data_IF_527730573395
#
_entry.id   IF_527730573395
#
_cell.length_a   1.000
_cell.length_b   1.000
_cell.length_c   1.000
_cell.angle_alpha   90.00
_cell.angle_beta   90.00
_cell.angle_gamma   90.00
#
_symmetry.space_group_name_H-M   'P 1'
#
loop_
_entity.id
_entity.type
_entity.pdbx_description
1 polymer ?
#
# COMPACT_ATOMS: atom_id res chain seq x y z
N UNK A 1 7.24 12.12 -9.65
CA UNK A 1 6.47 11.50 -8.96
C UNK A 1 5.42 11.33 -8.61
N UNK A 2 4.19 10.89 -8.83
CA UNK A 2 2.70 10.82 -8.57
C UNK A 2 2.63 10.46 -7.29
N UNK A 3 1.73 11.31 -6.19
CA UNK A 3 1.61 10.49 -4.69
C UNK A 3 0.57 9.79 -4.84
N UNK A 4 1.02 8.72 -4.16
CA UNK A 4 0.11 7.11 -4.01
C UNK A 4 -1.00 7.81 -3.04
N UNK A 5 -2.64 8.04 -4.24
CA UNK A 5 -3.81 8.74 -2.90
C UNK A 5 -4.06 9.43 -2.84
N UNK A 6 -3.19 10.56 -3.09
CA UNK A 6 -3.60 11.79 -3.30
C UNK A 6 -3.37 12.06 -1.73
N UNK A 7 -2.84 11.64 -0.86
CA UNK A 7 -3.64 11.88 0.75
C UNK A 7 -4.82 11.86 0.80
N UNK A 8 -5.24 10.99 0.36
CA UNK A 8 -6.82 10.93 0.84
C UNK A 8 -7.28 9.58 1.71
N UNK A 9 -6.06 8.45 1.70
CA UNK A 9 -6.18 7.69 2.32
C UNK A 9 -5.60 7.27 3.89
N UNK A 10 -6.33 6.42 4.78
CA UNK A 10 -5.70 6.78 5.92
C UNK A 10 -5.76 5.12 6.80
N UNK A 11 -4.52 5.14 6.64
CA UNK A 11 -4.22 3.97 7.67
C UNK A 11 -4.52 3.16 8.81
N UNK A 12 -5.50 1.92 8.66
CA UNK A 12 -5.97 1.83 9.66
C UNK A 12 -4.84 1.15 10.50
N UNK A 13 -4.17 -0.20 9.90
CA UNK A 13 -3.29 -0.89 10.25
C UNK A 13 -2.39 -1.30 9.45
N UNK A 14 -1.14 -1.22 10.32
CA UNK A 14 0.08 -1.30 9.70
C UNK A 14 1.05 -2.36 10.86
N UNK A 15 1.20 -3.30 10.15
CA UNK A 15 2.37 -4.48 10.67
C UNK A 15 3.20 -4.73 9.79
N UNK A 16 4.08 -5.08 10.75
CA UNK A 16 5.50 -5.36 9.67
C UNK A 16 6.21 -6.89 10.19
N UNK A 17 6.70 -7.62 9.29
CA UNK A 17 7.35 -8.88 9.74
C UNK A 17 8.67 -8.71 8.99
N UNK A 18 9.84 -9.55 10.19
CA UNK A 18 10.71 -9.77 9.54
C UNK A 18 11.31 -10.51 7.73
N UNK A 19 11.94 -10.24 7.34
CA UNK A 19 11.98 -11.26 5.77
C UNK A 19 13.25 -11.82 5.57
N UNK A 20 13.83 -13.05 5.15
CA UNK A 20 14.80 -12.63 4.43
C UNK A 20 15.04 -14.08 3.57
N UNK A 21 15.84 -13.98 2.63
CA UNK A 21 16.26 -15.11 1.71
C UNK A 21 17.48 -15.47 2.13
N UNK A 22 18.09 -16.54 0.50
CA UNK A 22 19.71 -16.78 0.68
C UNK A 22 20.45 -14.97 0.96
N UNK A 23 20.32 -14.42 0.36
CA UNK A 23 21.04 -13.24 -0.23
C UNK A 23 20.37 -11.87 -0.40
N UNK A 24 19.49 -11.76 0.69
CA UNK A 24 18.46 -10.34 1.24
C UNK A 24 17.77 -10.38 2.55
N UNK A 25 18.33 -9.23 3.16
CA UNK A 25 17.24 -9.57 4.09
C UNK A 25 16.27 -8.05 4.01
N UNK A 26 15.32 -8.17 5.05
CA UNK A 26 14.39 -7.23 4.88
C UNK A 26 13.00 -7.14 6.03
N UNK A 27 11.78 -6.38 5.32
CA UNK A 27 10.55 -7.14 6.15
C UNK A 27 9.64 -6.86 5.00
N UNK A 28 8.51 -7.36 5.29
CA UNK A 28 7.15 -7.44 4.70
C UNK A 28 6.56 -6.63 5.74
N UNK A 29 6.21 -5.37 5.37
CA UNK A 29 5.23 -4.39 5.24
C UNK A 29 3.51 -4.86 4.90
N UNK A 30 2.80 -4.78 5.92
CA UNK A 30 1.15 -5.21 5.64
C UNK A 30 0.23 -3.79 5.64
N UNK A 31 -0.74 -3.36 4.93
CA UNK A 31 -1.17 -1.84 5.80
C UNK A 31 -2.62 -2.07 5.20
N UNK A 32 -3.35 -1.95 6.24
CA UNK A 32 -5.10 -1.53 5.99
C UNK A 32 -4.89 -0.05 5.70
N UNK A 33 -5.92 -0.05 4.42
CA UNK A 33 -5.85 1.54 3.71
C UNK A 33 -7.41 2.48 3.70
N UNK A 34 -8.20 3.03 4.39
CA UNK A 34 -9.11 3.51 4.22
C UNK A 34 -9.28 4.30 3.22
N UNK A 35 -10.24 4.68 2.45
CA UNK A 35 -10.03 5.55 1.84
C UNK A 35 -11.88 6.31 2.05
N UNK A 36 -12.50 7.36 2.24
CA UNK A 36 -14.02 7.39 3.05
C UNK A 36 -14.81 8.62 2.12
N UNK A 37 -15.59 8.23 1.20
CA UNK A 37 -16.10 9.52 0.86
C UNK A 37 -15.65 9.30 -0.96
N UNK A 38 -16.64 10.34 -1.44
CA UNK A 38 -16.61 9.54 -3.27
C UNK A 38 -15.49 10.11 -3.86
N UNK A 39 -14.62 10.82 -3.62
CA UNK A 39 -13.12 11.75 -3.66
C UNK A 39 -12.28 10.78 -3.33
N UNK A 40 -12.37 9.98 -1.91
CA UNK A 40 -11.36 9.81 -1.25
C UNK A 40 -11.41 8.09 -2.13
N UNK A 41 -12.27 7.83 -2.44
CA UNK A 41 -12.80 6.59 -2.94
C UNK A 41 -12.32 6.24 -4.09
N UNK A 42 -12.55 7.21 -4.84
CA UNK A 42 -11.68 7.64 -6.37
C UNK A 42 -9.92 7.35 -6.42
N UNK A 43 -9.61 8.38 -5.77
CA UNK A 43 -7.85 8.30 -5.38
C UNK A 43 -7.47 6.72 -5.00
N UNK A 44 -8.45 6.18 -3.93
CA UNK A 44 -8.14 4.59 -3.74
C UNK A 44 -8.35 3.99 -4.53
N UNK A 45 -9.35 4.06 -5.64
CA UNK A 45 -9.43 2.79 -7.05
C UNK A 45 -8.10 3.22 -8.07
N UNK A 46 -6.93 4.63 -7.84
CA UNK A 46 -5.82 4.91 -9.00
C UNK A 46 -5.13 4.31 -7.78
N UNK A 47 -5.00 4.65 -6.30
CA UNK A 47 -3.81 3.93 -5.19
C UNK A 47 -3.82 1.77 -6.09
N UNK A 48 -5.26 1.52 -6.08
CA UNK A 48 -4.95 -0.07 -6.44
C UNK A 48 -4.44 -0.22 -7.74
N UNK A 49 -4.93 0.13 -8.41
CA UNK A 49 -4.17 0.44 -10.23
C UNK A 49 -2.85 1.32 -10.12
N UNK A 50 -2.08 1.95 -9.10
CA UNK A 50 -1.03 2.52 -9.72
C UNK A 50 0.07 1.28 -8.53
N UNK A 51 -0.21 0.97 -7.71
CA UNK A 51 0.82 0.50 -6.19
C UNK A 51 1.58 -0.63 -7.16
N UNK A 52 1.40 -1.60 -7.83
CA UNK A 52 2.30 -2.74 -8.29
C UNK A 52 3.33 -1.97 -9.06
N UNK A 53 2.80 -1.45 -10.04
CA UNK A 53 3.66 -0.73 -10.53
C UNK A 53 4.83 0.87 -10.19
N UNK A 54 4.32 0.85 -8.74
CA UNK A 54 4.71 2.16 -8.79
C UNK A 54 6.45 2.04 -8.14
N UNK A 55 6.93 2.46 -8.47
CA UNK A 55 8.51 2.64 -8.44
C UNK A 55 8.78 3.88 -7.32
N UNK A 56 9.09 2.88 -6.04
CA UNK A 56 9.36 4.32 -4.36
C UNK A 56 10.92 4.33 -4.83
N UNK A 57 11.12 5.19 -4.54
CA UNK A 57 12.07 6.08 -4.08
C UNK A 57 12.39 6.61 -2.50
N UNK A 58 12.66 5.52 -1.69
CA UNK A 58 13.36 5.41 -0.38
C UNK A 58 14.70 5.46 -0.04
N UNK A 59 15.27 6.19 0.35
CA UNK A 59 16.91 6.50 0.73
C UNK A 59 16.98 4.93 1.49
N UNK A 60 18.15 4.29 1.17
CA UNK A 60 18.82 3.01 2.14
C UNK A 60 17.95 2.41 1.88
N UNK A 61 16.79 2.24 0.72
CA UNK A 61 15.92 1.04 1.34
C UNK A 61 15.32 0.25 -0.73
N UNK A 62 15.02 -0.49 -1.03
CA UNK A 62 14.38 -0.97 -2.16
C UNK A 62 13.27 -1.80 -1.69
N UNK A 63 12.23 -1.17 -2.37
CA UNK A 63 10.75 -1.72 -2.53
C UNK A 63 10.65 -2.75 -3.23
N UNK A 64 11.02 -4.42 -3.29
CA UNK A 64 11.14 -5.42 -3.64
C UNK A 64 9.94 -5.63 -4.93
N UNK A 65 8.94 -5.27 -4.03
CA UNK A 65 7.44 -5.79 -4.40
C UNK A 65 6.65 -4.77 -3.79
N UNK A 66 5.31 -4.53 -4.35
CA UNK A 66 4.37 -3.93 -3.79
C UNK A 66 3.26 -4.55 -4.31
N UNK A 67 2.15 -5.10 -3.78
CA UNK A 67 0.83 -5.74 -4.05
C UNK A 67 -0.16 -5.35 -3.40
N UNK A 68 -1.04 -5.46 -4.20
CA UNK A 68 -2.77 -5.46 -3.53
C UNK A 68 -3.45 -6.89 -3.31
N UNK A 69 -3.40 -7.58 -2.03
CA UNK A 69 -4.12 -8.38 -1.73
C UNK A 69 -5.35 -8.46 -1.44
N UNK A 70 -6.55 -7.54 -0.69
CA UNK A 70 -7.90 -7.52 -0.85
C UNK A 70 -7.98 -5.80 -0.82
N UNK A 71 -9.40 -5.48 -1.64
CA UNK A 71 -10.34 -4.38 -1.47
C UNK A 71 -11.28 -5.02 -1.58
N UNK A 72 -11.90 -4.30 -0.35
CA UNK A 72 -13.41 -4.10 0.25
C UNK A 72 -13.89 -2.44 -0.09
N UNK A 73 -14.71 -2.88 -1.02
CA UNK A 73 -15.31 -1.49 -1.42
C UNK A 73 -16.88 -1.08 -0.99
N UNK A 74 -17.50 -0.64 -0.57
CA UNK A 74 -18.62 -0.73 0.40
C UNK A 74 -19.69 0.60 -0.19
N UNK A 75 -20.41 0.56 -0.68
CA UNK A 75 -21.51 1.84 -1.38
C UNK A 75 -22.41 2.26 -0.45
N UNK A 76 -22.75 1.89 0.65
CA UNK A 76 -24.21 2.23 1.87
C UNK A 76 -23.21 1.95 2.99
N UNK A 77 -23.92 2.58 4.42
CA UNK A 77 -24.62 4.20 3.80
C UNK A 77 -23.84 5.32 3.15
N UNK A 78 -22.71 4.78 3.32
CA UNK A 78 -21.07 5.81 2.42
C UNK A 78 -20.22 5.07 1.92
N UNK A 79 -20.05 5.67 0.96
CA UNK A 79 -19.12 5.20 0.09
C UNK A 79 -17.58 5.29 0.56
N UNK A 80 -17.00 3.63 0.70
CA UNK A 80 -16.05 3.43 1.54
C UNK A 80 -15.10 2.52 0.45
N UNK A 81 -14.10 2.82 0.33
CA UNK A 81 -12.52 1.80 -0.23
C UNK A 81 -12.05 1.12 0.99
N UNK A 82 -12.13 0.21 1.21
CA UNK A 82 -10.87 -0.59 2.55
C UNK A 82 -9.71 -1.59 1.60
N UNK A 83 -8.50 -0.84 1.24
CA UNK A 83 -7.52 -1.90 0.59
C UNK A 83 -6.51 -2.16 1.68
N UNK A 84 -6.30 -3.66 1.62
CA UNK A 84 -5.02 -4.34 1.99
C UNK A 84 -4.18 -4.22 1.03
N UNK A 85 -2.61 -4.02 1.60
CA UNK A 85 -1.59 -3.90 0.60
C UNK A 85 -0.25 -4.74 1.19
N UNK A 86 0.17 -4.90 0.45
CA UNK A 86 1.71 -5.56 0.94
C UNK A 86 2.95 -5.12 0.47
N UNK A 87 4.41 -4.61 1.11
CA UNK A 87 5.85 -3.81 0.41
C UNK A 87 6.25 -4.80 0.94
N UNK A 88 7.40 -5.13 -0.35
CA UNK A 88 8.73 -6.21 0.11
C UNK A 88 9.88 -5.15 0.34
N UNK A 89 10.27 -4.32 1.38
CA UNK A 89 11.44 -3.45 1.86
C UNK A 89 12.23 -4.68 1.88
N UNK A 90 13.92 -4.24 1.09
CA UNK A 90 14.85 -4.55 1.33
C UNK A 90 16.03 -3.74 2.28
N UNK A 91 16.58 -3.97 3.17
CA UNK A 91 17.70 -3.41 3.54
C UNK A 91 18.70 -3.19 2.60
N UNK A 92 19.34 -2.01 2.64
CA UNK A 92 20.76 -1.58 1.73
C UNK A 92 21.82 -2.74 2.22
N UNK A 93 22.45 -3.67 1.65
CA UNK A 93 23.54 -4.07 2.27
C UNK A 93 24.70 -3.35 2.69
#
# INVERSE_FOLDING_TARGET
MAVLGDHQGQVLTHSERPWASITFAGARHSFAILFAGDAAVASGERFVAALPDHEFAIPGQLVADANIVEVEHRLLPSPRLVVQCELLLLEDG
#
